data_IF_523158573066
#
_entry.id   IF_523158573066
#
_cell.length_a   1.000
_cell.length_b   1.000
_cell.length_c   1.000
_cell.angle_alpha   90.00
_cell.angle_beta   90.00
_cell.angle_gamma   90.00
#
_symmetry.space_group_name_H-M   'P 1'
#
loop_
_entity.id
_entity.type
_entity.pdbx_description
1 polymer ?
#
# COMPACT_ATOMS: atom_id res chain seq x y z
N UNK A 1 10.53 -3.94 8.72
CA UNK A 1 10.48 -2.80 9.39
C UNK A 1 10.16 -1.43 8.44
N UNK A 2 9.33 -1.53 7.70
CA UNK A 2 8.96 -0.88 6.19
C UNK A 2 7.97 0.32 6.62
N UNK A 3 7.56 0.40 7.98
CA UNK A 3 6.63 1.66 8.02
C UNK A 3 7.51 3.05 7.71
N UNK A 4 8.68 2.94 7.73
CA UNK A 4 9.69 4.42 7.72
C UNK A 4 9.55 5.10 6.45
N UNK A 5 9.27 4.53 5.10
CA UNK A 5 9.40 5.58 3.86
C UNK A 5 8.36 6.97 3.77
N UNK A 6 6.91 6.57 4.51
CA UNK A 6 6.02 7.55 4.70
C UNK A 6 6.54 8.49 5.73
N UNK A 7 6.04 8.07 6.73
CA UNK A 7 6.33 8.43 8.17
C UNK A 7 7.14 9.11 8.50
N UNK A 8 8.55 9.19 8.01
CA UNK A 8 10.04 9.95 8.20
C UNK A 8 9.52 11.58 7.51
N UNK A 9 8.64 11.45 6.74
CA UNK A 9 8.46 12.96 5.46
C UNK A 9 6.93 13.53 6.33
N UNK A 10 5.95 12.62 7.19
CA UNK A 10 4.63 12.89 7.38
C UNK A 10 4.25 14.16 7.89
N UNK A 11 5.71 14.32 9.39
CA UNK A 11 5.64 15.89 10.23
C UNK A 11 5.82 17.08 9.15
N UNK A 12 6.88 16.45 7.82
CA UNK A 12 7.18 17.60 6.82
C UNK A 12 5.72 18.22 6.85
N UNK A 13 5.38 17.26 5.89
CA UNK A 13 3.87 17.04 5.29
C UNK A 13 2.78 18.10 6.05
N UNK A 14 2.86 17.53 7.15
CA UNK A 14 1.35 18.64 8.39
C UNK A 14 2.22 20.18 8.24
N UNK A 15 3.42 20.08 8.43
CA UNK A 15 3.99 21.14 8.87
C UNK A 15 4.11 22.38 8.05
N UNK A 16 4.87 22.05 7.03
CA UNK A 16 4.87 23.08 5.86
C UNK A 16 3.04 22.97 5.15
N UNK A 17 2.70 22.04 4.97
CA UNK A 17 1.51 22.08 4.07
C UNK A 17 -0.08 22.54 4.31
N UNK A 18 0.08 22.04 5.89
CA UNK A 18 -1.05 21.94 6.64
C UNK A 18 -1.48 20.38 6.08
N UNK A 19 -0.95 19.31 5.75
CA UNK A 19 -1.46 18.26 5.17
C UNK A 19 -2.11 17.33 6.36
N UNK A 20 -3.04 16.50 6.10
CA UNK A 20 -3.92 15.85 6.63
C UNK A 20 -3.32 14.27 7.33
N UNK A 21 -2.75 13.92 8.15
CA UNK A 21 -1.84 12.88 7.89
C UNK A 21 -2.77 11.82 8.75
N UNK A 22 -2.96 10.59 7.66
CA UNK A 22 -4.10 9.43 7.75
C UNK A 22 -3.17 7.98 7.79
N UNK A 23 -3.65 7.33 9.33
CA UNK A 23 -3.13 6.09 9.23
C UNK A 23 -3.78 5.08 9.86
N UNK A 24 -3.88 3.87 9.60
CA UNK A 24 -4.62 2.63 9.31
C UNK A 24 -4.39 2.37 11.11
N UNK A 25 -5.52 1.85 12.07
CA UNK A 25 -5.68 1.61 13.33
C UNK A 25 -4.26 1.05 13.44
N UNK A 26 -4.27 -0.28 12.58
CA UNK A 26 -3.13 -1.07 13.12
C UNK A 26 -2.13 -1.19 13.34
N UNK A 27 -1.40 -0.29 11.85
CA UNK A 27 0.00 0.45 12.09
C UNK A 27 -0.07 1.48 13.13
N UNK A 28 -1.00 1.99 13.58
CA UNK A 28 -1.14 3.28 14.96
C UNK A 28 -0.73 2.90 15.57
N UNK A 29 -0.79 1.39 15.62
CA UNK A 29 -0.26 0.71 17.25
C UNK A 29 1.10 0.40 17.31
N UNK A 30 2.24 0.73 16.16
CA UNK A 30 3.23 0.36 16.48
C UNK A 30 3.93 1.61 17.33
N UNK A 31 5.20 1.30 18.52
CA UNK A 31 5.67 1.99 19.26
C UNK A 31 6.18 3.53 18.39
N UNK A 32 6.95 3.19 17.62
CA UNK A 32 7.49 4.46 16.90
C UNK A 32 6.57 5.48 16.26
N UNK A 33 5.51 5.15 16.10
CA UNK A 33 4.03 5.85 15.45
C UNK A 33 3.78 7.26 16.29
N UNK A 34 3.83 7.04 17.78
CA UNK A 34 4.23 8.33 18.64
C UNK A 34 5.20 9.60 18.47
N UNK A 35 5.84 9.05 18.12
CA UNK A 35 6.86 10.25 17.50
C UNK A 35 6.10 11.14 15.98
N UNK A 36 5.49 10.75 15.79
CA UNK A 36 4.70 11.32 14.60
C UNK A 36 2.95 11.99 14.68
N UNK A 37 2.68 13.07 13.86
CA UNK A 37 1.69 13.75 14.23
C UNK A 37 0.60 12.93 13.49
N UNK A 38 -0.13 12.25 13.93
CA UNK A 38 -1.73 11.58 12.73
C UNK A 38 -2.86 12.73 13.12
N UNK A 39 -3.33 13.27 12.60
CA UNK A 39 -5.06 13.58 12.51
C UNK A 39 -5.99 13.02 12.39
N UNK A 40 -5.88 11.93 11.76
CA UNK A 40 -7.03 10.55 11.57
C UNK A 40 -6.91 8.83 11.51
N UNK A 41 -7.74 8.05 12.62
CA UNK A 41 -7.00 6.97 12.39
C UNK A 41 -8.37 6.25 11.23
N UNK A 42 -8.20 5.61 10.85
CA UNK A 42 -8.76 4.76 9.90
C UNK A 42 -8.88 3.47 9.82
N UNK A 43 -9.92 2.48 9.82
CA UNK A 43 -9.91 1.22 10.42
C UNK A 43 -10.61 0.76 9.28
N UNK A 44 -10.09 -0.34 8.33
CA UNK A 44 -10.32 -0.78 7.00
C UNK A 44 -10.04 -0.20 5.49
N UNK A 45 -11.43 -0.16 4.69
CA UNK A 45 -11.04 0.56 3.80
C UNK A 45 -11.88 1.68 3.66
N UNK A 46 -11.50 2.62 2.73
CA UNK A 46 -11.93 3.96 2.73
C UNK A 46 -12.10 4.58 1.44
N UNK A 47 -12.39 5.90 0.95
CA UNK A 47 -12.45 6.70 -0.08
C UNK A 47 -12.69 8.03 0.45
N UNK A 48 -11.50 9.10 -0.30
CA UNK A 48 -11.69 10.28 0.22
C UNK A 48 -10.97 10.84 -1.28
N UNK A 49 -11.89 12.27 -1.58
CA UNK A 49 -11.36 13.04 -2.74
C UNK A 49 -10.85 12.26 -3.83
N UNK A 50 -11.67 11.27 -4.59
CA UNK A 50 -11.50 9.89 -5.65
C UNK A 50 -10.25 9.19 -5.47
N UNK A 51 -9.56 9.06 -4.38
CA UNK A 51 -8.67 8.44 -3.39
C UNK A 51 -9.87 7.24 -3.33
N UNK A 52 -9.65 5.87 -3.39
CA UNK A 52 -9.94 4.73 -3.17
C UNK A 52 -8.46 3.93 -2.54
N UNK A 53 -8.74 3.18 -0.68
CA UNK A 53 -7.92 2.62 -0.21
C UNK A 53 -8.45 1.58 0.05
N UNK A 54 -7.58 0.35 0.16
CA UNK A 54 -8.20 -0.86 0.49
C UNK A 54 -6.72 -1.71 1.24
N UNK A 55 -7.31 -1.39 2.99
CA UNK A 55 -6.82 -2.21 3.52
C UNK A 55 -6.32 -3.62 3.40
N UNK A 56 -5.02 -3.96 3.65
CA UNK A 56 -4.68 -5.57 2.60
C UNK A 56 -3.97 -6.21 3.58
N UNK A 57 -3.27 -5.08 4.82
CA UNK A 57 -2.46 -6.02 5.99
C UNK A 57 -1.03 -6.89 4.94
N UNK A 58 -0.84 -8.20 5.54
CA UNK A 58 0.54 -9.00 5.73
C UNK A 58 1.98 -7.94 5.68
N UNK A 59 2.09 -6.88 4.49
CA UNK A 59 3.18 -6.42 4.77
C UNK A 59 4.21 -5.71 5.78
N UNK A 60 2.50 -4.82 6.60
CA UNK A 60 1.99 -4.49 7.90
C UNK A 60 1.04 -4.72 8.29
N UNK A 61 1.12 -4.68 9.84
CA UNK A 61 -0.83 -5.07 9.75
C UNK A 61 -1.48 -4.34 9.47
N UNK A 62 -1.04 -2.89 8.61
CA UNK A 62 -2.26 -2.00 8.72
C UNK A 62 -1.78 -1.43 7.10
N UNK A 63 -1.09 -2.10 6.27
CA UNK A 63 -0.72 -1.96 4.75
C UNK A 63 -1.67 -1.58 4.13
N UNK A 64 -1.86 -0.82 3.20
CA UNK A 64 -3.06 -0.03 2.77
C UNK A 64 -2.53 -0.63 0.65
N UNK A 65 -3.49 -0.39 0.35
CA UNK A 65 -2.90 -0.21 -1.02
C UNK A 65 -4.07 1.15 -1.95
N UNK A 66 -3.86 1.41 -2.59
CA UNK A 66 -4.77 2.89 -3.18
C UNK A 66 -5.28 2.79 -4.77
N UNK A 67 -5.97 3.27 -5.12
CA UNK A 67 -6.57 3.46 -6.48
C UNK A 67 -6.58 5.28 -6.36
N UNK A 68 -6.47 5.64 -7.59
CA UNK A 68 -6.72 6.98 -8.13
C UNK A 68 -6.71 6.67 -9.47
N UNK A 69 -8.48 7.37 -10.09
CA UNK A 69 -9.00 7.27 -11.10
C UNK A 69 -8.36 5.29 -12.21
N UNK A 70 -7.29 5.15 -12.90
CA UNK A 70 -6.95 4.22 -13.18
C UNK A 70 -5.78 3.37 -13.26
N UNK A 71 -5.15 4.07 -11.95
CA UNK A 71 -3.76 3.65 -11.10
C UNK A 71 -4.26 3.12 -9.95
N UNK A 72 -3.45 1.80 -10.12
CA UNK A 72 -3.13 1.43 -8.68
C UNK A 72 -1.64 1.75 -8.35
N UNK A 73 -1.80 2.07 -7.01
CA UNK A 73 -0.33 2.19 -5.98
C UNK A 73 -0.61 0.85 -5.30
N UNK A 74 0.46 0.11 -5.56
CA UNK A 74 0.64 -1.04 -4.84
C UNK A 74 1.95 -1.25 -3.88
N UNK A 75 2.78 0.37 -3.70
CA UNK A 75 3.82 0.53 -3.10
C UNK A 75 4.91 -0.38 -3.26
N UNK A 76 5.36 -1.26 -1.88
CA UNK A 76 6.51 -2.08 -1.70
C UNK A 76 5.93 -3.59 -1.51
N UNK A 77 4.24 -3.45 -1.84
CA UNK A 77 3.91 -4.66 -1.85
C UNK A 77 4.79 -6.11 -2.69
N UNK A 78 5.38 -5.53 -3.60
CA UNK A 78 6.07 -6.20 -4.61
C UNK A 78 6.99 -5.69 -5.42
N UNK A 79 8.18 -6.38 -5.17
CA UNK A 79 9.38 -5.72 -5.83
C UNK A 79 9.66 -5.99 -6.99
N UNK A 80 10.17 -5.58 -8.28
CA UNK A 80 10.94 -5.78 -9.25
C UNK A 80 11.99 -6.18 -9.29
N UNK A 81 12.45 -7.18 -9.58
CA UNK A 81 13.73 -7.47 -9.51
C UNK A 81 14.49 -8.02 -11.01
N UNK A 82 15.57 -7.79 -11.04
CA UNK A 82 16.39 -8.32 -12.30
C UNK A 82 15.32 -9.55 -13.03
N UNK A 83 15.17 -10.00 -12.26
CA UNK A 83 14.38 -11.87 -12.32
C UNK A 83 13.04 -11.96 -13.17
N UNK A 84 12.33 -11.54 -12.31
CA UNK A 84 10.51 -11.47 -11.70
C UNK A 84 10.17 -10.47 -10.50
N UNK A 85 8.97 -10.42 -10.81
CA UNK A 85 8.37 -9.68 -9.36
C UNK A 85 8.18 -10.64 -8.30
N UNK A 86 8.76 -10.42 -6.97
CA UNK A 86 8.87 -10.97 -5.71
C UNK A 86 7.57 -9.66 -5.11
N UNK A 87 7.24 -11.02 -3.77
CA UNK A 87 6.92 -10.27 -2.50
C UNK A 87 7.84 -9.87 -1.76
N UNK A 88 7.30 -8.70 -0.95
CA UNK A 88 8.38 -7.56 -0.17
C UNK A 88 8.42 -8.88 0.72
N UNK A 89 10.19 -9.35 0.92
CA UNK A 89 10.80 -10.08 2.38
C UNK A 89 10.82 -9.48 3.00
N UNK A 90 10.75 -8.77 3.49
CA UNK A 90 10.73 -7.87 5.02
C UNK A 90 9.32 -7.85 5.69
N UNK A 91 8.56 -8.36 4.83
CA UNK A 91 6.91 -8.38 6.34
C UNK A 91 7.09 -10.22 5.85
N UNK A 92 6.06 -10.57 6.91
CA UNK A 92 5.47 -11.52 7.09
C UNK A 92 5.38 -12.56 5.72
N UNK A 93 6.28 -13.14 5.03
CA UNK A 93 6.37 -13.79 3.43
C UNK A 93 4.51 -14.70 3.88
N UNK A 94 4.42 -15.74 4.41
CA UNK A 94 2.93 -16.46 4.42
C UNK A 94 1.83 -15.66 4.39
N UNK A 95 2.00 -14.48 5.31
CA UNK A 95 0.73 -13.64 5.62
C UNK A 95 0.77 -12.22 4.26
N UNK A 96 1.65 -12.26 3.86
CA UNK A 96 1.83 -11.17 2.31
C UNK A 96 0.72 -12.14 1.34
N UNK A 97 1.51 -13.13 0.99
CA UNK A 97 1.30 -14.16 -0.07
C UNK A 97 -0.21 -14.22 0.67
N UNK A 98 -0.78 -14.19 1.33
CA UNK A 98 -2.51 -14.94 1.60
C UNK A 98 -3.28 -13.93 1.63
N UNK A 99 -2.83 -12.74 1.99
CA UNK A 99 -3.61 -11.20 1.50
C UNK A 99 -3.32 -10.49 0.38
N UNK A 100 -2.69 -11.30 -0.74
CA UNK A 100 -2.68 -10.70 -2.12
C UNK A 100 -4.05 -11.15 -2.68
N UNK A 101 -4.39 -12.58 -2.22
CA UNK A 101 -5.81 -12.94 -2.31
C UNK A 101 -6.73 -11.79 -2.63
N UNK A 102 -6.78 -10.66 -1.39
CA UNK A 102 -7.63 -9.44 -1.48
C UNK A 102 -7.80 -8.63 -2.80
N UNK A 103 -6.04 -8.45 -2.68
CA UNK A 103 -5.78 -7.54 -3.94
C UNK A 103 -6.34 -7.80 -5.51
N UNK A 104 -6.47 -9.13 -5.80
CA UNK A 104 -7.24 -9.89 -6.86
C UNK A 104 -8.66 -9.71 -6.73
N UNK A 105 -9.26 -9.88 -5.43
CA UNK A 105 -10.56 -9.39 -5.24
C UNK A 105 -10.88 -8.45 -5.62
N UNK A 106 -10.37 -7.36 -5.60
CA UNK A 106 -11.24 -6.15 -5.53
C UNK A 106 -10.81 -5.42 -7.48
N UNK A 107 -9.40 -5.99 -7.48
CA UNK A 107 -8.74 -5.50 -8.91
C UNK A 107 -9.68 -6.01 -9.74
N UNK A 108 -10.39 -7.13 -9.98
CA UNK A 108 -10.88 -8.02 -10.53
C UNK A 108 -12.30 -6.80 -11.35
N UNK A 109 -12.80 -6.11 -10.46
CA UNK A 109 -14.22 -5.09 -10.66
C UNK A 109 -13.30 -3.91 -11.11
N UNK A 110 -12.56 -3.71 -11.48
CA UNK A 110 -12.00 -2.41 -11.34
C UNK A 110 -11.60 -2.20 -13.09
N UNK A 111 -11.49 -1.22 -13.82
CA UNK A 111 -10.84 -0.22 -15.02
C UNK A 111 -9.55 0.12 -15.17
N UNK A 112 -8.45 -0.66 -14.02
CA UNK A 112 -6.68 -0.31 -14.47
C UNK A 112 -6.38 -0.03 -15.41
N UNK A 113 -5.68 0.57 -15.48
CA UNK A 113 -4.30 0.73 -16.59
C UNK A 113 -2.87 0.61 -16.43
N UNK A 114 -3.15 1.37 -15.05
CA UNK A 114 -1.39 1.58 -14.76
C UNK A 114 -1.19 0.46 -13.38
N UNK A 115 -0.12 0.08 -12.83
CA UNK A 115 0.10 -0.13 -11.45
C UNK A 115 1.38 0.69 -11.06
N UNK A 116 1.77 1.38 -10.26
CA UNK A 116 2.62 1.87 -9.58
C UNK A 116 3.41 1.09 -8.29
N UNK A 117 4.50 0.41 -8.35
CA UNK A 117 5.38 -0.23 -7.35
C UNK A 117 6.06 0.77 -6.63
N UNK A 118 6.70 0.26 -5.91
CA UNK A 118 7.94 1.05 -5.19
C UNK A 118 9.12 1.62 -6.16
N UNK A 119 9.79 0.41 -6.77
CA UNK A 119 10.48 0.39 -8.01
C UNK A 119 10.42 0.48 -9.93
N UNK A 120 8.59 0.23 -9.51
CA UNK A 120 8.71 0.55 -11.38
C UNK A 120 7.07 0.64 -11.60
N UNK A 121 6.79 0.90 -12.66
CA UNK A 121 5.41 1.18 -13.46
C UNK A 121 5.22 0.03 -14.59
N UNK A 122 4.11 -0.03 -14.39
CA UNK A 122 3.53 -1.27 -15.48
C UNK A 122 2.35 -1.19 -15.97
N UNK A 123 2.15 -1.87 -17.07
CA UNK A 123 0.66 -2.19 -17.69
C UNK A 123 -0.18 -2.73 -16.39
N UNK A 124 -1.51 -2.54 -15.96
CA UNK A 124 -1.87 -3.64 -15.55
C UNK A 124 -2.37 -4.91 -16.06
N UNK A 125 -2.41 -4.96 -17.30
CA UNK A 125 -2.92 -6.29 -18.07
C UNK A 125 -1.67 -6.94 -17.82
N UNK A 126 -0.29 -6.33 -17.89
CA UNK A 126 0.88 -7.61 -18.07
C UNK A 126 1.21 -7.63 -16.08
N UNK A 127 0.74 -6.73 -15.76
CA UNK A 127 1.17 -7.31 -14.61
C UNK A 127 0.13 -7.72 -13.42
N UNK A 128 -0.92 -8.39 -13.50
CA UNK A 128 -1.82 -9.10 -13.17
C UNK A 128 -1.46 -10.27 -13.30
N UNK A 129 -1.02 -11.26 -14.23
CA UNK A 129 -0.79 -12.30 -14.33
C UNK A 129 0.73 -12.86 -14.03
N UNK A 130 1.89 -11.73 -13.34
CA UNK A 130 3.01 -11.82 -12.77
C UNK A 130 2.57 -11.99 -11.29
N UNK A 131 1.71 -11.55 -10.67
CA UNK A 131 1.32 -11.46 -9.34
C UNK A 131 0.76 -13.01 -9.12
N UNK A 132 -0.20 -14.12 -9.85
CA UNK A 132 -0.61 -14.81 -9.74
C UNK A 132 0.31 -16.37 -10.09
N UNK A 133 1.63 -15.99 -10.19
CA UNK A 133 2.09 -17.73 -10.70
C UNK A 133 3.31 -17.54 -9.40
N UNK A 134 2.74 -16.48 -8.18
CA UNK A 134 3.60 -16.78 -6.82
C UNK A 134 2.91 -16.39 -5.55
#
# INVERSE_FOLDING_TARGET
MILNCFLDASNQYWRFWNAKIWLHEQDAKHRLVTLFDIDQRVDGDFSHRGIEAYHIGGHTPGFTVYIYQDVLFICDFLFLTASSMQFNPYGPDSETRKQAQRIYQFVATKSLKTVCGYNYIANFIDWLPEMHTR
#
